data_IF_769531431684
#
_entry.id   IF_769531431684
#
_cell.length_a   1.000
_cell.length_b   1.000
_cell.length_c   1.000
_cell.angle_alpha   90.00
_cell.angle_beta   90.00
_cell.angle_gamma   90.00
#
_symmetry.space_group_name_H-M   'P 1'
#
loop_
_entity.id
_entity.type
_entity.pdbx_description
1 polymer ?
#
# COMPACT_ATOMS: atom_id res chain seq x y z
N UNK A 1 -29.81 -19.79 -25.83
CA UNK A 1 -29.09 -18.62 -26.11
C UNK A 1 -27.97 -18.38 -24.87
N UNK A 2 -26.76 -17.81 -25.54
CA UNK A 2 -25.82 -18.03 -24.93
C UNK A 2 -25.59 -16.59 -23.73
N UNK A 3 -25.74 -17.46 -22.45
CA UNK A 3 -26.16 -16.11 -20.95
C UNK A 3 -25.15 -15.11 -21.36
N UNK A 4 -26.04 -13.95 -21.58
CA UNK A 4 -24.93 -12.66 -21.23
C UNK A 4 -24.88 -12.44 -20.27
N UNK A 5 -23.27 -12.41 -20.74
CA UNK A 5 -22.17 -11.88 -19.37
C UNK A 5 -22.67 -10.78 -18.18
N UNK A 6 -22.28 -11.08 -17.06
CA UNK A 6 -22.81 -10.34 -16.27
C UNK A 6 -21.43 -9.92 -15.54
N UNK A 7 -21.46 -8.22 -15.75
CA UNK A 7 -20.11 -7.45 -15.02
C UNK A 7 -20.41 -6.30 -14.40
N UNK A 8 -19.61 -6.43 -13.23
CA UNK A 8 -19.71 -5.30 -12.10
C UNK A 8 -17.92 -4.21 -12.95
N UNK A 9 -18.28 -3.06 -13.03
CA UNK A 9 -16.89 -2.66 -12.91
C UNK A 9 -16.73 -1.36 -12.12
N UNK A 10 -15.47 -1.42 -10.92
CA UNK A 10 -15.13 -1.06 -10.38
C UNK A 10 -14.51 0.32 -10.68
N UNK A 11 -15.04 1.80 -10.18
CA UNK A 11 -14.19 2.63 -10.33
C UNK A 11 -13.52 3.77 -9.18
N UNK A 12 -12.62 3.64 -8.66
CA UNK A 12 -12.09 3.92 -7.14
C UNK A 12 -11.92 5.92 -7.94
N UNK A 13 -12.06 6.73 -7.18
CA UNK A 13 -12.10 7.78 -7.83
C UNK A 13 -12.11 8.87 -6.30
N UNK A 14 -10.60 9.78 -6.62
CA UNK A 14 -10.42 10.82 -5.93
C UNK A 14 -10.25 11.89 -6.31
N UNK A 15 -10.83 13.78 -6.56
CA UNK A 15 -10.54 14.31 -7.65
C UNK A 15 -10.24 13.78 -8.81
N UNK A 16 -11.12 13.64 -9.37
CA UNK A 16 -11.80 12.75 -10.96
C UNK A 16 -12.91 13.74 -11.45
N UNK A 17 -12.86 14.80 -11.12
CA UNK A 17 -14.44 15.78 -12.01
C UNK A 17 -14.10 15.15 -13.33
N UNK A 18 -13.06 16.14 -14.09
CA UNK A 18 -12.28 16.37 -15.22
C UNK A 18 -12.73 14.75 -16.08
N UNK A 19 -11.75 13.75 -15.20
CA UNK A 19 -11.95 12.31 -16.07
C UNK A 19 -13.10 11.16 -16.36
N UNK A 20 -13.62 11.65 -15.35
CA UNK A 20 -15.21 10.15 -15.16
C UNK A 20 -15.90 10.70 -16.04
N UNK A 21 -16.58 11.42 -16.32
CA UNK A 21 -17.58 11.26 -17.42
C UNK A 21 -17.02 10.43 -18.80
N UNK A 22 -15.78 10.95 -18.81
CA UNK A 22 -15.37 10.42 -20.37
C UNK A 22 -14.66 9.08 -19.85
N UNK A 23 -14.43 9.24 -18.94
CA UNK A 23 -14.55 7.14 -19.04
C UNK A 23 -15.62 6.52 -18.53
N UNK A 24 -16.62 6.78 -18.08
CA UNK A 24 -18.21 6.26 -17.89
C UNK A 24 -18.87 6.74 -19.15
N UNK A 25 -18.47 7.14 -19.73
CA UNK A 25 -19.13 7.22 -21.66
C UNK A 25 -18.38 6.42 -22.29
N UNK A 26 -16.87 5.98 -22.11
CA UNK A 26 -16.50 5.26 -23.18
C UNK A 26 -16.74 3.88 -22.90
N UNK A 27 -17.17 3.60 -21.86
CA UNK A 27 -17.48 1.98 -21.07
C UNK A 27 -19.17 1.67 -21.28
N UNK A 28 -19.96 2.76 -21.64
CA UNK A 28 -21.16 2.56 -21.47
C UNK A 28 -21.69 1.70 -22.48
N UNK A 29 -21.10 1.52 -23.48
CA UNK A 29 -22.15 0.64 -25.06
C UNK A 29 -21.55 -0.34 -24.01
N UNK A 30 -20.56 -0.97 -23.62
CA UNK A 30 -20.81 -2.61 -22.98
C UNK A 30 -22.15 -2.72 -22.43
N UNK A 31 -22.56 -2.42 -21.93
CA UNK A 31 -24.36 -2.26 -21.73
C UNK A 31 -24.89 -3.13 -22.77
N UNK A 32 -24.56 -2.84 -24.02
CA UNK A 32 -25.25 -3.48 -25.30
C UNK A 32 -24.81 -4.64 -25.55
N UNK A 33 -23.62 -5.47 -24.77
CA UNK A 33 -23.15 -6.68 -24.59
C UNK A 33 -22.97 -7.40 -23.07
N UNK A 34 -23.41 -6.77 -22.09
CA UNK A 34 -23.17 -7.11 -20.79
C UNK A 34 -24.51 -6.99 -20.21
N UNK A 35 -24.30 -7.70 -19.28
CA UNK A 35 -25.47 -7.32 -17.88
C UNK A 35 -24.52 -6.59 -17.39
N UNK A 36 -24.46 -5.28 -17.48
CA UNK A 36 -23.56 -3.87 -16.90
C UNK A 36 -24.06 -3.29 -14.91
N UNK A 37 -22.75 -3.04 -14.35
CA UNK A 37 -22.88 -2.31 -13.20
C UNK A 37 -21.74 -1.61 -13.35
N UNK A 38 -21.19 -0.23 -13.18
CA UNK A 38 -20.42 0.75 -13.07
C UNK A 38 -20.75 1.14 -11.38
N UNK A 39 -19.83 0.75 -10.62
CA UNK A 39 -19.83 1.11 -9.45
C UNK A 39 -18.72 2.05 -9.13
N UNK A 40 -18.82 3.62 -8.65
CA UNK A 40 -18.18 4.64 -8.60
C UNK A 40 -17.78 4.33 -7.34
N UNK A 41 -16.47 4.40 -6.48
CA UNK A 41 -16.35 4.46 -5.23
C UNK A 41 -15.39 6.12 -4.78
N UNK A 42 -16.11 6.54 -4.54
CA UNK A 42 -15.60 8.30 -4.04
C UNK A 42 -15.13 8.41 -2.65
N UNK A 43 -13.80 9.25 -2.58
CA UNK A 43 -13.61 9.24 -1.38
C UNK A 43 -13.52 10.58 -0.83
N UNK A 44 -15.10 11.22 -1.12
CA UNK A 44 -15.73 12.41 -0.83
C UNK A 44 -14.87 13.31 -1.10
N UNK A 45 -14.77 13.39 -2.94
CA UNK A 45 -13.83 14.10 -3.41
C UNK A 45 -14.30 15.88 -3.64
N UNK A 46 -13.74 16.29 -3.15
CA UNK A 46 -13.87 18.12 -2.53
C UNK A 46 -14.11 19.06 -4.34
N UNK A 47 -13.77 18.44 -5.14
CA UNK A 47 -13.70 18.47 -6.54
C UNK A 47 -14.88 18.91 -7.41
N UNK A 48 -15.77 18.14 -6.63
CA UNK A 48 -17.35 17.75 -7.80
C UNK A 48 -17.95 16.41 -8.19
N UNK A 49 -16.54 15.57 -7.62
CA UNK A 49 -16.56 14.34 -8.55
C UNK A 49 -17.52 13.42 -8.11
N UNK A 50 -18.50 13.26 -7.11
CA UNK A 50 -19.79 12.67 -6.66
C UNK A 50 -20.87 13.00 -7.41
N UNK A 51 -21.02 14.77 -7.73
CA UNK A 51 -22.09 15.18 -8.00
C UNK A 51 -22.26 14.90 -9.50
N UNK A 52 -21.16 15.01 -9.90
CA UNK A 52 -21.11 14.16 -11.39
C UNK A 52 -21.41 12.91 -12.02
N UNK A 53 -21.25 12.01 -10.99
CA UNK A 53 -21.54 10.28 -10.90
C UNK A 53 -23.10 10.58 -10.60
N UNK A 54 -23.57 11.35 -9.17
CA UNK A 54 -25.10 11.57 -9.53
C UNK A 54 -25.75 11.52 -10.29
N UNK A 55 -24.93 13.02 -11.46
CA UNK A 55 -26.22 13.23 -12.63
C UNK A 55 -26.34 11.81 -13.52
N UNK A 56 -25.21 11.28 -13.73
CA UNK A 56 -25.17 10.11 -14.49
C UNK A 56 -25.46 9.11 -14.22
N UNK A 57 -25.98 8.89 -13.01
CA UNK A 57 -26.69 7.56 -12.16
C UNK A 57 -28.26 7.63 -12.45
N UNK A 58 -29.01 9.17 -12.79
CA UNK A 58 -30.32 9.33 -12.54
C UNK A 58 -30.38 9.30 -14.22
N UNK A 59 -29.34 9.12 -15.36
CA UNK A 59 -29.87 8.99 -17.22
C UNK A 59 -29.54 7.19 -17.13
N UNK A 60 -28.79 6.48 -16.33
CA UNK A 60 -28.04 5.21 -16.13
C UNK A 60 -28.55 4.38 -15.17
N UNK A 61 -29.19 3.66 -14.69
CA UNK A 61 -29.65 3.03 -13.92
C UNK A 61 -28.71 1.72 -13.33
N UNK A 62 -27.51 0.87 -14.33
CA UNK A 62 -26.57 0.29 -14.21
C UNK A 62 -25.41 1.06 -13.27
N UNK A 63 -25.68 2.87 -12.97
CA UNK A 63 -24.36 3.54 -12.39
C UNK A 63 -24.63 3.54 -11.00
N UNK A 64 -23.88 3.43 -9.99
CA UNK A 64 -24.16 3.47 -8.88
C UNK A 64 -22.68 4.09 -7.68
N UNK A 65 -23.29 5.31 -7.06
CA UNK A 65 -22.00 5.92 -6.11
C UNK A 65 -22.15 5.36 -5.08
N UNK A 66 -20.73 5.03 -4.56
CA UNK A 66 -20.61 4.39 -3.05
C UNK A 66 -19.54 5.94 -2.64
N UNK A 67 -20.26 6.38 -2.26
CA UNK A 67 -19.41 7.93 -1.38
C UNK A 67 -18.61 7.50 0.38
N UNK A 68 -17.93 7.65 0.23
CA UNK A 68 -17.10 7.18 1.56
C UNK A 68 -16.28 8.74 2.28
N UNK A 69 -17.06 9.01 3.10
CA UNK A 69 -17.13 10.04 4.56
C UNK A 69 -16.40 9.26 5.59
N UNK A 70 -15.26 10.55 6.03
CA UNK A 70 -14.27 9.93 7.25
C UNK A 70 -12.73 9.11 6.93
N UNK A 71 -13.47 8.42 5.82
CA UNK A 71 -12.11 7.05 5.40
C UNK A 71 -11.61 7.73 3.72
N UNK A 72 -10.37 7.04 3.30
CA UNK A 72 -10.15 7.19 2.15
C UNK A 72 -8.72 5.87 2.16
N UNK A 73 -8.77 6.27 0.84
CA UNK A 73 -7.33 4.77 0.38
C UNK A 73 -7.94 4.36 -0.99
N UNK A 74 -7.07 4.12 -1.42
CA UNK A 74 -7.52 3.35 -3.23
C UNK A 74 -7.45 2.03 -2.83
N UNK A 75 -6.53 1.19 -2.33
CA UNK A 75 -6.71 -0.12 -1.64
C UNK A 75 -7.98 -0.17 -1.29
N UNK A 76 -8.54 0.56 -0.22
CA UNK A 76 -9.77 0.37 0.43
C UNK A 76 -11.08 0.49 -0.36
N UNK A 77 -10.86 1.54 -1.11
CA UNK A 77 -12.14 1.74 -2.51
C UNK A 77 -12.03 0.62 -3.19
N UNK A 78 -11.12 0.27 -3.83
CA UNK A 78 -11.40 -1.08 -4.72
C UNK A 78 -11.87 -2.22 -3.73
N UNK A 79 -11.46 -2.30 -2.51
CA UNK A 79 -12.04 -3.69 -1.67
C UNK A 79 -13.51 -3.37 -1.80
N UNK A 80 -13.78 -2.02 -1.30
CA UNK A 80 -15.54 -2.15 -0.75
C UNK A 80 -16.20 -2.30 -2.15
N UNK A 81 -16.16 -1.66 -3.20
CA UNK A 81 -16.29 -1.91 -4.33
C UNK A 81 -16.74 -3.24 -5.08
N UNK A 82 -15.42 -4.08 -4.95
CA UNK A 82 -15.62 -5.37 -5.15
C UNK A 82 -16.52 -5.77 -4.32
N UNK A 83 -16.75 -5.98 -2.75
CA UNK A 83 -17.64 -6.43 -2.11
C UNK A 83 -18.84 -5.99 -2.28
N UNK A 84 -19.38 -4.69 -3.30
CA UNK A 84 -20.75 -4.42 -3.10
C UNK A 84 -20.98 -4.60 -4.76
N UNK A 85 -20.14 -5.59 -5.53
CA UNK A 85 -20.53 -5.85 -7.11
C UNK A 85 -21.19 -7.01 -6.76
N UNK A 86 -22.21 -6.83 -7.21
CA UNK A 86 -23.69 -8.17 -7.81
C UNK A 86 -23.47 -9.30 -8.98
N UNK A 87 -22.70 -8.94 -9.58
CA UNK A 87 -22.58 -9.58 -11.22
C UNK A 87 -21.10 -10.62 -10.96
N UNK A 88 -21.35 -11.55 -11.64
CA UNK A 88 -20.05 -12.63 -11.78
C UNK A 88 -18.82 -12.50 -11.81
N UNK A 89 -18.54 -11.57 -12.73
CA UNK A 89 -17.45 -10.85 -12.64
C UNK A 89 -17.39 -9.79 -12.42
N UNK A 90 -15.74 -8.87 -11.88
CA UNK A 90 -16.03 -7.47 -11.63
C UNK A 90 -14.66 -7.23 -12.55
N UNK A 91 -14.40 -6.56 -12.68
CA UNK A 91 -13.49 -5.14 -13.09
C UNK A 91 -13.10 -3.79 -13.15
N UNK A 92 -11.51 -3.94 -11.79
CA UNK A 92 -11.17 -2.83 -11.72
C UNK A 92 -10.38 -2.04 -12.48
N UNK A 93 -10.53 -0.24 -12.30
CA UNK A 93 -10.18 -0.22 -13.57
C UNK A 93 -9.95 1.48 -13.06
N UNK A 94 -8.33 2.57 -13.13
CA UNK A 94 -8.67 3.91 -12.53
C UNK A 94 -9.31 4.66 -13.45
N UNK A 95 -9.25 5.69 -12.84
CA UNK A 95 -10.19 6.55 -13.77
C UNK A 95 -9.68 7.54 -14.85
N UNK A 96 -8.24 7.38 -14.97
CA UNK A 96 -7.41 8.43 -15.77
C UNK A 96 -7.12 8.25 -17.41
N UNK A 97 -8.12 7.48 -17.51
CA UNK A 97 -8.37 7.18 -19.53
C UNK A 97 -7.07 6.20 -19.50
N UNK A 98 -6.14 5.40 -18.97
CA UNK A 98 -4.88 4.79 -19.50
C UNK A 98 -5.49 3.53 -19.62
N UNK A 99 -6.74 2.94 -19.65
CA UNK A 99 -7.56 2.01 -19.41
C UNK A 99 -8.76 2.01 -20.94
N UNK A 100 -8.22 0.71 -21.82
CA UNK A 100 -9.04 0.56 -23.19
C UNK A 100 -10.04 -0.22 -23.13
N UNK A 101 -11.10 0.54 -23.43
CA UNK A 101 -12.01 -0.84 -23.23
C UNK A 101 -12.29 -2.25 -24.48
N UNK A 102 -11.19 -2.28 -25.44
CA UNK A 102 -10.33 -3.80 -25.40
C UNK A 102 -10.31 -4.67 -24.68
N UNK A 103 -9.14 -4.20 -24.03
CA UNK A 103 -8.61 -4.73 -22.89
C UNK A 103 -9.59 -5.07 -21.78
N UNK A 104 -11.22 -4.41 -21.74
CA UNK A 104 -11.67 -4.87 -20.62
C UNK A 104 -12.66 -6.37 -21.62
N UNK A 105 -12.78 -6.44 -22.62
CA UNK A 105 -13.10 -7.25 -23.52
C UNK A 105 -12.43 -8.13 -23.72
N UNK A 106 -11.36 -8.67 -23.47
CA UNK A 106 -10.00 -9.39 -23.59
C UNK A 106 -10.23 -10.09 -22.49
N UNK A 107 -10.24 -8.92 -21.13
CA UNK A 107 -10.13 -9.69 -19.80
C UNK A 107 -11.31 -10.43 -19.79
N UNK A 108 -12.34 -10.21 -19.74
CA UNK A 108 -14.15 -11.03 -19.55
C UNK A 108 -13.78 -12.36 -20.62
N UNK A 109 -13.29 -12.28 -21.67
CA UNK A 109 -13.01 -13.43 -22.54
C UNK A 109 -12.38 -14.39 -21.71
N UNK A 110 -11.34 -14.16 -21.74
CA UNK A 110 -9.86 -14.80 -20.94
C UNK A 110 -10.49 -15.36 -19.55
N UNK A 111 -11.09 -14.52 -18.92
CA UNK A 111 -11.58 -15.21 -17.33
C UNK A 111 -13.25 -16.42 -18.15
N UNK A 112 -14.04 -16.31 -19.02
CA UNK A 112 -14.96 -17.32 -19.38
C UNK A 112 -14.23 -18.04 -20.14
N UNK A 113 -13.10 -17.82 -21.15
CA UNK A 113 -12.59 -19.06 -21.91
C UNK A 113 -12.30 -20.08 -21.96
N UNK A 114 -10.96 -19.57 -20.97
CA UNK A 114 -9.96 -19.82 -20.41
C UNK A 114 -9.97 -20.63 -18.51
N UNK A 115 -10.69 -20.08 -18.23
CA UNK A 115 -11.40 -20.85 -16.87
C UNK A 115 -10.61 -20.24 -16.04
N UNK A 116 -10.17 -18.61 -16.30
CA UNK A 116 -8.90 -18.22 -14.94
C UNK A 116 -9.81 -17.60 -14.14
N UNK A 117 -9.38 -17.12 -13.00
CA UNK A 117 -9.89 -17.24 -11.76
C UNK A 117 -9.05 -15.28 -11.52
N UNK A 118 -8.68 -14.60 -12.60
CA UNK A 118 -8.11 -13.55 -12.43
C UNK A 118 -7.27 -13.26 -13.58
N UNK A 119 -7.32 -11.95 -14.26
CA UNK A 119 -6.88 -11.59 -15.33
C UNK A 119 -6.52 -10.00 -14.89
N UNK A 120 -5.08 -9.61 -14.94
CA UNK A 120 -4.50 -8.74 -15.32
C UNK A 120 -3.84 -7.86 -16.28
N UNK A 121 -4.77 -6.96 -17.06
CA UNK A 121 -3.64 -5.83 -18.14
C UNK A 121 -2.48 -5.43 -17.09
N UNK A 122 -1.71 -6.21 -17.99
CA UNK A 122 -0.09 -5.40 -17.85
C UNK A 122 0.55 -4.38 -19.01
N UNK A 123 1.46 -3.68 -18.62
CA UNK A 123 1.74 -2.58 -19.44
C UNK A 123 3.42 -3.26 -20.14
N UNK A 124 3.71 -4.82 -19.45
CA UNK A 124 5.06 -5.05 -20.02
C UNK A 124 4.46 -6.47 -20.46
N UNK A 125 3.54 -6.87 -21.04
CA UNK A 125 3.24 -8.03 -22.03
C UNK A 125 4.00 -7.63 -23.27
N UNK A 126 4.07 -8.57 -23.79
CA UNK A 126 4.29 -8.31 -25.54
C UNK A 126 2.82 -8.14 -26.29
N UNK A 127 2.69 -7.28 -26.96
CA UNK A 127 1.83 -6.41 -27.36
C UNK A 127 1.17 -5.12 -26.52
N UNK A 128 1.74 -4.96 -25.44
CA UNK A 128 1.71 -3.70 -24.85
C UNK A 128 2.57 -2.81 -26.03
N UNK A 129 1.59 -0.94 -25.24
CA UNK A 129 2.42 0.09 -25.55
C UNK A 129 2.54 0.66 -24.39
N UNK A 130 3.86 1.34 -24.36
CA UNK A 130 3.80 2.65 -23.17
C UNK A 130 4.56 4.20 -23.43
N UNK A 131 3.11 4.46 -24.20
CA UNK A 131 3.39 5.54 -24.06
C UNK A 131 3.54 6.87 -23.86
N UNK A 132 2.94 6.54 -22.44
CA UNK A 132 2.44 7.79 -21.14
C UNK A 132 3.84 7.44 -19.53
N UNK A 133 4.58 6.57 -20.18
CA UNK A 133 5.33 6.85 -18.64
C UNK A 133 6.81 7.92 -19.07
N UNK A 134 7.21 8.80 -18.07
CA UNK A 134 8.72 9.40 -17.88
C UNK A 134 9.21 7.76 -17.84
N UNK A 135 10.46 8.15 -17.84
CA UNK A 135 12.07 7.35 -17.94
C UNK A 135 12.08 6.73 -16.66
N UNK A 136 12.35 7.63 -15.67
CA UNK A 136 12.27 7.44 -14.19
C UNK A 136 11.23 6.64 -13.53
N UNK A 137 9.96 6.75 -14.38
CA UNK A 137 9.21 6.11 -13.74
C UNK A 137 8.95 4.63 -14.18
N UNK A 138 9.13 4.57 -15.23
CA UNK A 138 9.32 3.02 -15.93
C UNK A 138 10.50 1.88 -14.97
N UNK A 139 11.51 2.94 -14.78
CA UNK A 139 12.45 2.44 -14.02
C UNK A 139 12.07 1.72 -12.99
N UNK A 140 11.41 2.76 -12.13
CA UNK A 140 10.59 3.19 -10.51
C UNK A 140 9.68 1.46 -10.99
N UNK A 141 9.17 1.24 -11.59
CA UNK A 141 7.77 0.24 -12.00
C UNK A 141 8.31 -0.81 -11.96
N UNK A 142 9.39 -0.74 -13.39
CA UNK A 142 10.03 -2.35 -13.41
C UNK A 142 10.83 -2.80 -12.21
N UNK A 143 11.82 -1.97 -11.29
CA UNK A 143 11.95 -2.22 -10.17
C UNK A 143 11.64 -2.92 -9.04
N UNK A 144 9.80 -2.47 -9.00
CA UNK A 144 9.40 -3.02 -8.22
C UNK A 144 8.37 -4.13 -8.42
N UNK A 145 7.93 -4.25 -9.87
CA UNK A 145 8.05 -5.75 -10.57
C UNK A 145 8.46 -6.64 -10.43
N UNK A 146 10.24 -6.21 -10.40
CA UNK A 146 11.09 -7.09 -10.01
C UNK A 146 11.14 -7.97 -8.86
N UNK A 147 10.83 -7.24 -7.38
CA UNK A 147 11.24 -7.02 -6.03
C UNK A 147 9.37 -7.86 -5.63
N UNK A 148 8.63 -7.78 -6.51
CA UNK A 148 6.84 -8.28 -6.50
C UNK A 148 7.11 -9.75 -6.61
N UNK A 149 8.10 -9.99 -7.94
CA UNK A 149 8.23 -11.50 -8.29
C UNK A 149 9.05 -12.10 -7.09
N UNK A 150 9.56 -11.75 -6.61
CA UNK A 150 10.82 -12.39 -5.59
C UNK A 150 9.86 -12.40 -4.17
N UNK A 151 8.49 -12.12 -4.20
CA UNK A 151 7.98 -11.99 -2.38
C UNK A 151 7.03 -12.79 -2.79
N UNK A 152 6.22 -12.92 -3.90
CA UNK A 152 5.54 -13.64 -4.16
C UNK A 152 5.48 -15.34 -4.62
N UNK A 153 4.39 -16.34 -4.45
CA UNK A 153 4.03 -17.41 -5.31
C UNK A 153 4.74 -17.73 -6.31
N UNK A 154 5.81 -19.01 -6.14
CA UNK A 154 5.90 -19.21 -7.88
C UNK A 154 5.18 -19.55 -8.91
N UNK A 155 4.03 -19.99 -8.63
CA UNK A 155 3.02 -19.99 -9.27
C UNK A 155 2.67 -18.89 -9.89
N UNK A 156 3.01 -17.28 -9.28
CA UNK A 156 2.97 -16.13 -10.13
C UNK A 156 3.83 -15.72 -11.03
N UNK A 157 5.11 -16.43 -11.36
CA UNK A 157 6.27 -15.51 -11.91
C UNK A 157 6.12 -15.28 -13.30
N UNK A 158 5.56 -15.99 -13.94
CA UNK A 158 5.31 -16.17 -15.11
C UNK A 158 4.42 -14.36 -15.48
N UNK A 159 4.10 -13.77 -14.69
CA UNK A 159 3.23 -12.69 -14.66
C UNK A 159 4.03 -11.71 -15.02
N UNK A 160 4.01 -10.30 -15.38
CA UNK A 160 4.88 -9.50 -16.09
C UNK A 160 4.51 -7.96 -15.18
N UNK A 161 3.34 -7.74 -14.81
CA UNK A 161 2.71 -6.65 -14.29
C UNK A 161 2.14 -7.11 -12.90
N UNK A 162 3.12 -7.20 -11.68
CA UNK A 162 2.24 -7.41 -10.22
C UNK A 162 1.39 -5.88 -9.38
N UNK A 163 1.93 -4.35 -10.32
CA UNK A 163 1.52 -3.54 -9.99
C UNK A 163 -0.01 -2.45 -10.88
N UNK A 164 -0.30 -3.23 -11.65
CA UNK A 164 -1.33 -2.81 -12.28
C UNK A 164 -2.81 -2.52 -11.66
N UNK A 165 -2.66 -1.29 -12.07
CA UNK A 165 -4.24 -0.73 -11.32
C UNK A 165 -5.81 -1.19 -12.14
N UNK A 166 -5.53 -2.31 -13.48
CA UNK A 166 -6.42 -2.84 -14.07
C UNK A 166 -6.56 -4.57 -13.98
N UNK A 167 -7.45 -4.93 -13.57
CA UNK A 167 -7.64 -6.27 -13.36
C UNK A 167 -8.98 -7.07 -13.52
N UNK A 168 -9.25 -8.14 -13.69
CA UNK A 168 -10.58 -8.75 -13.75
C UNK A 168 -10.35 -9.87 -13.22
N UNK A 169 -11.70 -10.43 -12.21
CA UNK A 169 -11.69 -11.42 -11.35
C UNK A 169 -13.13 -11.87 -11.80
N UNK A 170 -13.09 -13.04 -11.61
CA UNK A 170 -14.31 -14.39 -11.00
C UNK A 170 -14.18 -13.78 -9.49
N UNK A 171 -15.94 -13.15 -8.98
CA UNK A 171 -16.15 -13.10 -7.69
C UNK A 171 -15.81 -14.41 -6.92
N UNK A 172 -16.73 -15.41 -7.89
CA UNK A 172 -17.43 -16.55 -6.82
C UNK A 172 -15.75 -17.14 -6.30
N UNK A 173 -14.37 -16.87 -7.47
CA UNK A 173 -13.52 -17.62 -6.91
C UNK A 173 -12.37 -16.94 -6.08
N UNK A 174 -12.95 -15.68 -6.22
CA UNK A 174 -11.56 -14.53 -5.09
C UNK A 174 -12.40 -14.05 -4.29
N UNK A 175 -13.61 -13.82 -4.00
CA UNK A 175 -14.53 -13.15 -2.86
C UNK A 175 -13.60 -13.88 -1.45
N UNK A 176 -13.43 -14.95 -1.32
CA UNK A 176 -13.06 -15.43 0.10
C UNK A 176 -11.19 -14.57 0.23
N UNK A 177 -10.37 -14.54 -0.71
CA UNK A 177 -9.17 -13.80 -1.04
C UNK A 177 -9.67 -12.16 -0.58
N UNK A 178 -9.81 -11.55 -1.43
CA UNK A 178 -10.88 -10.47 -1.77
C UNK A 178 -10.83 -9.87 0.10
N UNK A 179 -12.05 -10.33 0.60
CA UNK A 179 -11.97 -10.08 2.26
C UNK A 179 -10.89 -10.68 2.85
N UNK A 180 -10.02 -11.21 2.66
CA UNK A 180 -8.79 -11.12 3.59
C UNK A 180 -7.83 -10.70 3.20
N UNK A 181 -7.83 -9.60 2.32
CA UNK A 181 -6.98 -8.15 1.31
C UNK A 181 -6.71 -7.93 2.59
N UNK A 182 -5.55 -6.93 3.26
CA UNK A 182 -5.31 -6.19 4.04
C UNK A 182 -5.49 -4.66 3.12
N UNK A 183 -5.85 -3.68 2.91
CA UNK A 183 -6.52 -2.77 2.35
C UNK A 183 -5.27 -1.75 3.00
N UNK A 184 -4.39 -1.45 3.72
CA UNK A 184 -3.40 -1.08 4.46
C UNK A 184 -1.95 -0.90 3.72
N UNK A 185 -1.81 -1.73 2.67
CA UNK A 185 -1.02 -2.19 1.76
C UNK A 185 -0.98 -1.37 0.92
N UNK A 186 0.55 -1.84 -0.48
CA UNK A 186 0.82 -0.71 -1.53
C UNK A 186 -0.28 -0.53 -2.83
N UNK A 187 -0.34 -2.41 -3.00
CA UNK A 187 -1.56 -2.04 -3.95
C UNK A 187 -2.34 -3.49 -3.51
N UNK A 188 -3.56 -2.99 -4.39
CA UNK A 188 -4.35 -4.56 -3.88
C UNK A 188 -4.41 -5.29 -4.86
N UNK A 189 -4.23 -5.24 -6.42
CA UNK A 189 -3.83 -6.60 -7.26
C UNK A 189 -2.22 -7.29 -6.10
N UNK A 190 -1.84 -6.72 -5.72
CA UNK A 190 -0.41 -7.03 -4.65
C UNK A 190 -0.61 -7.94 -4.00
N UNK A 191 -1.28 -7.40 -3.25
CA UNK A 191 -1.66 -7.63 -2.05
C UNK A 191 -3.00 -9.08 -2.29
N UNK A 192 -3.40 -8.95 -3.28
CA UNK A 192 -4.41 -10.26 -3.80
C UNK A 192 -3.99 -11.53 -4.14
N UNK A 193 -2.48 -11.40 -4.83
CA UNK A 193 -1.69 -12.18 -5.31
C UNK A 193 -1.12 -12.73 -4.38
N UNK A 194 -0.61 -11.98 -3.28
CA UNK A 194 0.31 -12.76 -1.89
C UNK A 194 -0.75 -12.98 -1.00
N UNK A 195 -2.26 -12.78 -1.00
CA UNK A 195 -2.74 -13.25 0.13
C UNK A 195 -3.49 -14.83 -0.99
N UNK A 196 -3.68 -14.84 -2.53
CA UNK A 196 -3.76 -15.88 -2.49
C UNK A 196 -2.89 -16.81 -3.10
N UNK A 197 -1.83 -16.92 -2.64
CA UNK A 197 -0.70 -17.28 -2.99
C UNK A 197 -0.51 -18.76 -3.78
N UNK A 198 -1.01 -18.67 -5.07
CA UNK A 198 -0.94 -19.48 -6.14
C UNK A 198 -2.46 -20.29 -6.30
N UNK A 199 -3.31 -19.70 -5.15
CA UNK A 199 -4.71 -20.36 -5.51
C UNK A 199 -5.49 -20.17 -6.44
N UNK A 200 -4.96 -19.07 -6.90
CA UNK A 200 -6.33 -18.44 -7.98
C UNK A 200 -5.52 -18.73 -8.93
N UNK A 201 -5.99 -19.03 -10.51
CA UNK A 201 -5.52 -18.55 -11.69
C UNK A 201 -5.35 -18.01 -12.49
N UNK A 202 -3.78 -16.83 -12.71
CA UNK A 202 -3.87 -15.84 -13.31
C UNK A 202 -3.24 -15.97 -14.43
N UNK A 203 -3.98 -15.29 -15.53
CA UNK A 203 -3.53 -14.22 -16.84
C UNK A 203 -3.26 -13.10 -17.05
N UNK A 204 -2.47 -12.33 -18.29
CA UNK A 204 -2.47 -11.68 -18.63
C UNK A 204 -3.14 -11.15 -19.79
N UNK A 205 -3.63 -9.71 -19.93
CA UNK A 205 -3.98 -9.27 -21.32
C UNK A 205 -2.78 -7.67 -21.37
N UNK A 206 -2.57 -7.46 -22.76
CA UNK A 206 -1.67 -6.48 -22.96
C UNK A 206 -2.74 -5.12 -22.41
N UNK A 207 -1.59 -4.16 -21.85
CA UNK A 207 -2.27 -2.82 -22.12
C UNK A 207 -1.54 -1.65 -22.89
N UNK A 208 -2.49 -0.65 -23.85
CA UNK A 208 -2.28 0.28 -23.98
C UNK A 208 -2.12 1.70 -23.33
N UNK A 209 -0.77 1.84 -22.44
CA UNK A 209 -0.80 2.33 -21.69
C UNK A 209 -0.53 4.50 -22.31
N UNK A 210 -1.66 4.92 -22.30
CA UNK A 210 -1.85 6.11 -23.16
C UNK A 210 -1.14 6.96 -21.98
N UNK A 211 -1.14 8.62 -22.30
CA UNK A 211 -0.85 9.93 -21.39
C UNK A 211 -1.82 9.83 -20.60
N UNK A 212 -2.27 10.04 -19.07
CA UNK A 212 -3.07 10.50 -18.73
C UNK A 212 -3.67 11.44 -19.40
N UNK A 213 -5.60 11.78 -19.37
CA UNK A 213 -6.38 12.81 -19.99
C UNK A 213 -5.86 14.06 -18.96
N UNK A 214 -6.02 14.05 -18.02
CA UNK A 214 -5.73 15.58 -16.45
C UNK A 214 -5.22 15.06 -15.29
N UNK A 215 -4.46 15.31 -14.47
CA UNK A 215 -4.07 15.04 -13.50
C UNK A 215 -2.12 14.95 -13.68
N UNK A 216 -1.64 15.05 -12.38
CA UNK A 216 -0.43 14.59 -11.97
C UNK A 216 -0.26 13.31 -11.09
N UNK A 217 0.25 12.14 -11.51
CA UNK A 217 1.30 11.66 -10.52
C UNK A 217 1.83 11.97 -9.72
N UNK A 218 2.60 11.75 -8.59
CA UNK A 218 3.16 12.20 -8.21
C UNK A 218 3.49 10.90 -7.19
N UNK A 219 5.14 10.35 -7.44
CA UNK A 219 6.00 9.88 -6.83
C UNK A 219 6.24 9.88 -5.18
N UNK A 220 5.37 9.70 -4.43
CA UNK A 220 5.73 10.09 -2.94
C UNK A 220 6.37 9.33 -2.15
N UNK A 221 7.21 9.80 -1.62
CA UNK A 221 8.22 9.15 -0.90
C UNK A 221 7.23 8.01 0.35
N UNK A 222 6.22 8.31 0.80
CA UNK A 222 5.39 7.91 1.33
C UNK A 222 4.76 6.46 0.90
N UNK A 223 4.10 6.64 -1.25
CA UNK A 223 3.95 5.78 -2.06
C UNK A 223 5.07 4.53 -2.00
N UNK A 224 6.64 4.51 -2.09
CA UNK A 224 7.75 3.88 -1.80
C UNK A 224 7.96 3.39 -0.83
N UNK A 225 7.73 4.17 0.56
CA UNK A 225 7.80 3.46 1.37
C UNK A 225 6.63 2.37 2.15
N UNK A 226 5.38 2.34 1.53
CA UNK A 226 4.40 1.93 1.62
C UNK A 226 4.76 0.28 0.95
N UNK A 227 5.47 0.21 -0.48
CA UNK A 227 5.78 -0.87 -1.20
C UNK A 227 7.09 -1.28 -0.25
N UNK A 228 7.82 -0.91 0.30
CA UNK A 228 8.95 -1.31 1.01
C UNK A 228 8.27 -2.05 2.06
N UNK A 229 7.76 -1.80 2.85
CA UNK A 229 6.71 -2.58 3.85
C UNK A 229 5.99 -3.79 3.35
N UNK A 230 5.38 -3.56 2.23
CA UNK A 230 4.39 -4.59 1.70
C UNK A 230 5.45 -5.80 0.95
N UNK A 231 6.29 -5.75 0.88
CA UNK A 231 7.48 -6.51 0.13
C UNK A 231 7.79 -7.18 1.50
N UNK A 232 8.77 -6.23 2.52
CA UNK A 232 9.41 -7.04 3.77
C UNK A 232 8.46 -8.15 4.45
N UNK A 233 7.01 -6.94 4.68
CA UNK A 233 5.61 -7.93 5.04
C UNK A 233 5.47 -9.82 4.48
N UNK A 234 5.33 -9.22 2.89
CA UNK A 234 5.25 -10.84 2.62
C UNK A 234 6.77 -11.90 2.47
N UNK A 235 7.94 -10.85 2.94
CA UNK A 235 8.95 -12.32 2.88
C UNK A 235 9.05 -12.44 4.03
N UNK A 236 8.23 -11.80 5.30
CA UNK A 236 8.62 -12.26 6.61
C UNK A 236 7.62 -13.38 6.83
N UNK A 237 7.07 -13.78 5.89
CA UNK A 237 5.87 -15.18 5.42
C UNK A 237 4.40 -14.29 6.75
N UNK A 238 4.53 -12.65 6.22
CA UNK A 238 3.64 -11.95 6.92
C UNK A 238 3.22 -12.05 8.93
N UNK A 239 4.28 -12.93 9.47
CA UNK A 239 4.59 -13.08 10.98
C UNK A 239 5.11 -11.60 11.25
N UNK A 240 5.78 -10.36 11.23
CA UNK A 240 5.83 -9.42 11.41
C UNK A 240 5.34 -8.36 10.89
N UNK A 241 4.40 -7.42 11.91
CA UNK A 241 3.13 -6.28 11.39
C UNK A 241 4.18 -5.00 11.03
N UNK A 242 3.33 -4.59 9.46
CA UNK A 242 4.15 -3.80 8.45
C UNK A 242 4.51 -2.37 9.40
N UNK A 243 3.93 -1.83 10.65
CA UNK A 243 3.80 -0.98 11.42
C UNK A 243 5.44 -1.22 12.47
N UNK A 244 5.51 -2.54 12.85
CA UNK A 244 6.53 -3.01 13.28
C UNK A 244 7.63 -2.66 12.31
N UNK A 245 7.47 -3.45 10.98
CA UNK A 245 8.74 -2.83 10.28
C UNK A 245 9.38 -1.71 9.79
N UNK A 246 8.39 -0.87 9.41
CA UNK A 246 8.70 0.56 9.39
C UNK A 246 9.48 1.11 11.03
N UNK A 247 8.55 1.21 12.01
CA UNK A 247 8.57 1.66 13.24
C UNK A 247 10.94 0.92 13.25
N UNK A 248 11.19 -0.15 13.24
CA UNK A 248 12.48 -1.06 12.69
C UNK A 248 13.40 -0.08 12.06
N UNK A 249 12.95 -0.07 11.10
CA UNK A 249 13.60 0.61 9.87
C UNK A 249 13.58 2.41 9.56
N UNK A 250 13.12 3.00 10.67
CA UNK A 250 12.99 4.08 11.00
C UNK A 250 13.72 4.25 12.88
N UNK A 251 14.02 3.52 13.55
CA UNK A 251 14.75 3.16 14.81
C UNK A 251 16.56 3.03 13.79
N UNK A 252 16.34 2.18 12.71
CA UNK A 252 17.69 1.88 12.07
C UNK A 252 18.39 3.37 11.41
N UNK A 253 17.68 3.81 11.07
CA UNK A 253 17.72 5.58 10.40
C UNK A 253 18.39 6.51 11.70
N UNK A 254 17.73 6.49 12.71
CA UNK A 254 18.17 6.66 13.98
C UNK A 254 19.70 6.46 14.92
N UNK A 255 20.26 5.52 14.27
CA UNK A 255 21.22 5.12 14.67
C UNK A 255 22.56 6.00 13.56
N UNK A 256 22.20 6.19 12.19
CA UNK A 256 22.87 6.91 11.69
C UNK A 256 22.60 8.17 11.76
N UNK A 257 22.03 8.85 11.91
CA UNK A 257 21.70 10.36 12.33
C UNK A 257 22.28 10.32 14.08
N UNK A 258 22.47 9.49 14.90
CA UNK A 258 23.57 9.68 16.03
C UNK A 258 24.32 9.69 15.78
N UNK A 259 25.07 8.55 14.92
CA UNK A 259 26.75 8.44 14.44
C UNK A 259 26.89 10.31 13.79
N UNK A 260 26.24 10.30 12.92
CA UNK A 260 26.42 11.75 12.07
C UNK A 260 26.79 12.94 12.87
N UNK A 261 25.25 12.73 14.21
CA UNK A 261 25.42 13.65 15.01
C UNK A 261 26.41 13.93 16.17
N UNK A 262 26.98 12.84 16.92
CA UNK A 262 28.49 12.58 17.32
C UNK A 262 29.57 13.45 15.94
N UNK A 263 29.61 12.33 15.02
CA UNK A 263 30.71 13.15 14.27
C UNK A 263 30.46 14.48 13.90
N UNK A 264 29.75 15.61 13.75
CA UNK A 264 29.65 16.79 13.62
C UNK A 264 30.53 17.49 15.42
N UNK A 265 29.64 16.75 15.78
CA UNK A 265 29.29 17.88 17.43
C UNK A 265 30.90 17.66 18.28
N UNK A 266 32.22 16.46 17.54
CA UNK A 266 33.34 16.41 18.15
C UNK A 266 34.13 16.88 17.14
N UNK A 267 34.03 16.35 15.73
CA UNK A 267 35.00 17.41 14.57
C UNK A 267 34.65 18.42 14.47
N UNK A 268 33.48 18.93 14.56
CA UNK A 268 33.21 20.29 13.94
C UNK A 268 32.59 21.20 15.14
N UNK A 269 32.48 20.85 15.65
CA UNK A 269 31.62 21.53 17.14
C UNK A 269 32.92 21.47 18.22
N UNK A 270 33.91 20.66 18.18
CA UNK A 270 34.80 20.55 19.20
C UNK A 270 34.59 19.95 20.65
N UNK A 271 33.19 19.64 20.48
CA UNK A 271 32.47 18.88 21.65
C UNK A 271 33.19 17.65 22.09
N UNK A 272 33.32 17.51 23.46
CA UNK A 272 34.22 15.91 23.71
C UNK A 272 32.98 14.63 23.72
N UNK A 273 33.47 14.00 23.17
CA UNK A 273 32.56 12.32 22.92
C UNK A 273 31.87 11.92 24.29
N UNK A 274 31.91 12.76 25.35
CA UNK A 274 31.04 12.03 26.27
C UNK A 274 29.76 13.37 26.71
N UNK A 275 30.09 14.40 26.32
CA UNK A 275 29.08 15.77 26.02
C UNK A 275 28.19 15.13 25.17
N UNK A 276 29.05 14.96 23.79
CA UNK A 276 28.63 14.83 22.51
C UNK A 276 27.46 13.27 22.23
N UNK A 277 27.18 12.53 23.29
CA UNK A 277 26.76 11.19 23.10
C UNK A 277 24.93 12.04 23.83
N UNK A 278 24.63 12.19 25.05
CA UNK A 278 23.14 12.43 25.57
C UNK A 278 22.62 13.60 24.26
N UNK A 279 23.70 14.35 23.43
CA UNK A 279 22.82 14.98 22.60
C UNK A 279 22.35 14.68 21.27
N UNK A 280 23.16 13.89 20.49
CA UNK A 280 23.43 13.08 19.63
C UNK A 280 22.26 12.17 19.72
N UNK A 281 21.44 11.01 21.19
CA UNK A 281 20.62 10.16 21.38
C UNK A 281 19.75 11.06 21.52
N UNK A 282 19.53 12.40 22.06
CA UNK A 282 17.96 12.94 22.03
C UNK A 282 17.64 13.81 20.36
N UNK A 283 19.42 13.90 19.43
CA UNK A 283 18.38 14.56 18.25
C UNK A 283 18.44 13.05 17.36
N UNK A 284 18.93 11.67 17.52
CA UNK A 284 18.02 10.27 17.19
C UNK A 284 16.97 10.22 17.52
N UNK A 285 16.73 10.01 18.74
CA UNK A 285 15.45 9.49 19.56
C UNK A 285 14.19 10.75 18.92
N UNK A 286 14.32 12.10 18.27
CA UNK A 286 13.81 12.65 18.27
C UNK A 286 13.58 12.76 16.38
N UNK A 287 14.55 13.07 15.63
CA UNK A 287 14.56 12.10 14.45
C UNK A 287 13.91 11.09 14.14
N UNK A 288 13.52 10.13 15.08
CA UNK A 288 12.76 9.17 15.10
C UNK A 288 11.20 9.46 15.35
N UNK A 289 11.05 10.17 16.13
CA UNK A 289 9.78 9.95 16.50
C UNK A 289 9.01 11.13 15.57
N UNK A 290 9.97 12.13 14.83
CA UNK A 290 9.34 12.82 13.44
C UNK A 290 8.92 11.97 12.44
N UNK A 291 9.93 11.03 12.13
CA UNK A 291 9.82 10.06 10.97
C UNK A 291 8.71 9.25 11.04
N UNK A 292 8.18 8.71 12.39
CA UNK A 292 7.42 7.65 12.65
C UNK A 292 5.85 8.34 12.84
N UNK A 293 5.61 9.66 12.94
CA UNK A 293 4.50 10.08 12.67
C UNK A 293 4.67 11.00 11.32
N UNK A 294 5.36 10.91 10.62
CA UNK A 294 4.93 11.45 8.79
C UNK A 294 4.34 9.50 8.21
N UNK A 295 5.30 8.78 8.51
CA UNK A 295 5.45 7.77 7.68
C UNK A 295 4.27 6.80 8.63
N UNK A 296 5.14 6.23 9.95
CA UNK A 296 4.71 4.58 10.56
C UNK A 296 3.24 5.38 10.94
N UNK A 297 3.06 6.29 11.31
CA UNK A 297 1.43 6.37 12.03
C UNK A 297 0.64 8.01 11.18
N UNK A 298 1.23 7.87 10.50
CA UNK A 298 0.46 8.94 9.21
C UNK A 298 -1.00 9.05 9.17
N UNK A 299 -1.77 8.05 9.67
CA UNK A 299 -3.46 8.28 10.29
C UNK A 299 -3.72 8.78 11.35
N UNK A 300 -2.65 8.69 12.47
CA UNK A 300 -3.13 9.29 14.04
C UNK A 300 -2.19 10.33 13.86
N UNK A 301 -1.44 10.87 12.70
CA UNK A 301 -0.36 11.94 13.00
C UNK A 301 -0.83 13.60 13.98
N UNK A 302 0.12 13.42 14.69
CA UNK A 302 -0.06 14.81 15.52
C UNK A 302 0.95 15.90 14.75
N UNK A 303 -0.48 17.36 15.38
CA UNK A 303 0.12 18.11 14.82
C UNK A 303 -0.11 19.12 15.53
N UNK A 304 1.05 20.76 15.59
CA UNK A 304 0.49 21.64 16.50
C UNK A 304 1.46 21.10 17.99
N UNK A 305 0.45 21.60 18.65
CA UNK A 305 0.56 21.22 20.21
C UNK A 305 0.62 19.67 20.72
N UNK A 306 -0.13 19.05 19.74
CA UNK A 306 -0.47 17.63 20.51
C UNK A 306 1.32 16.93 19.50
N UNK A 307 1.95 17.28 18.91
CA UNK A 307 3.27 17.10 18.37
C UNK A 307 4.48 17.10 19.50
N UNK A 308 4.23 18.38 20.06
CA UNK A 308 5.38 18.80 21.13
C UNK A 308 5.11 17.72 22.46
N UNK A 309 3.95 17.97 22.92
CA UNK A 309 3.27 16.63 23.78
C UNK A 309 3.36 15.15 23.49
N UNK A 310 3.51 14.95 22.21
CA UNK A 310 3.29 13.73 21.86
C UNK A 310 5.20 13.38 21.68
N UNK A 311 6.12 14.04 21.28
CA UNK A 311 7.77 14.27 21.15
C UNK A 311 8.14 14.06 22.82
N UNK A 312 7.44 14.37 23.72
CA UNK A 312 7.90 14.38 25.41
C UNK A 312 7.42 13.15 26.00
N UNK A 313 6.28 12.17 25.42
CA UNK A 313 5.82 11.30 25.93
C UNK A 313 6.66 9.97 24.80
N UNK A 314 7.09 10.57 23.77
CA UNK A 314 8.09 9.43 23.00
C UNK A 314 9.24 9.23 23.81
N UNK A 315 9.91 10.10 24.10
CA UNK A 315 11.54 10.61 24.75
C UNK A 315 11.40 10.00 26.18
N UNK A 316 10.38 10.08 27.19
CA UNK A 316 9.89 9.26 28.00
C UNK A 316 9.98 7.86 28.31
N UNK A 317 8.71 7.51 26.92
CA UNK A 317 9.04 6.13 26.49
C UNK A 317 9.72 4.97 26.26
N UNK A 318 10.86 5.86 25.23
CA UNK A 318 12.03 5.72 24.50
C UNK A 318 13.38 5.23 25.76
N UNK A 319 13.23 6.11 26.61
CA UNK A 319 14.51 6.27 27.75
C UNK A 319 14.08 4.84 28.76
N UNK A 320 12.85 4.07 29.18
CA UNK A 320 12.65 2.82 29.80
C UNK A 320 13.37 1.90 29.45
N UNK A 321 13.22 1.29 27.92
CA UNK A 321 14.33 0.24 27.88
C UNK A 321 15.70 -0.19 28.02
N UNK A 322 16.27 1.20 28.39
CA UNK A 322 17.75 1.53 28.29
C UNK A 322 17.99 0.56 29.46
N UNK A 323 17.78 0.59 30.93
CA UNK A 323 18.32 0.00 31.86
C UNK A 323 17.70 -1.72 32.22
N UNK A 324 16.46 -1.51 31.23
CA UNK A 324 15.73 -2.96 31.03
C UNK A 324 16.32 -3.91 30.06
N UNK A 325 16.90 -3.26 28.94
CA UNK A 325 17.76 -3.95 27.90
C UNK A 325 19.24 -5.17 28.66
N UNK A 326 19.90 -3.89 29.67
CA UNK A 326 21.00 -4.25 30.34
C UNK A 326 20.33 -5.57 31.44
N UNK A 327 19.62 -5.52 31.80
CA UNK A 327 19.26 -5.84 33.40
C UNK A 327 18.86 -7.54 32.09
N UNK A 328 18.13 -7.15 31.48
CA UNK A 328 17.54 -8.61 30.61
C UNK A 328 19.10 -9.65 29.94
N UNK A 329 19.71 -8.77 29.18
CA UNK A 329 20.84 -9.32 28.69
C UNK A 329 21.86 -10.15 29.76
N UNK A 330 21.83 -9.23 30.57
CA UNK A 330 22.91 -9.80 31.50
C UNK A 330 22.19 -11.09 32.39
N UNK A 331 20.68 -11.00 33.03
CA UNK A 331 20.05 -12.11 33.17
C UNK A 331 20.17 -13.52 32.44
N UNK A 332 20.03 -13.34 30.72
CA UNK A 332 19.84 -13.92 30.44
C UNK A 332 21.10 -15.16 30.06
N UNK A 333 22.38 -13.79 29.84
CA UNK A 333 23.70 -14.47 29.63
C UNK A 333 24.20 -15.59 31.33
N UNK A 334 23.98 -15.15 32.35
CA UNK A 334 24.12 -15.49 33.91
C UNK A 334 23.14 -17.09 34.02
N UNK A 335 22.22 -16.90 33.65
CA UNK A 335 21.50 -18.17 34.34
C UNK A 335 20.62 -18.80 33.18
N UNK A 336 21.02 -18.70 31.74
CA UNK A 336 20.17 -19.54 30.26
C UNK A 336 21.69 -19.67 30.08
N UNK A 337 22.24 -19.01 29.09
CA UNK A 337 23.06 -18.89 27.87
C UNK A 337 24.62 -18.38 28.23
N UNK A 338 25.77 -18.27 28.33
CA UNK A 338 26.68 -18.00 28.30
C UNK A 338 27.20 -17.72 26.77
N UNK A 339 26.16 -17.30 25.71
CA UNK A 339 26.41 -16.69 24.73
C UNK A 339 26.05 -15.38 24.66
N UNK A 340 27.16 -14.37 24.43
CA UNK A 340 26.99 -13.23 24.71
C UNK A 340 26.62 -12.36 23.62
N UNK A 341 26.46 -13.24 22.45
CA UNK A 341 25.44 -12.40 21.21
C UNK A 341 24.57 -12.90 21.31
N UNK A 342 23.60 -14.10 21.67
CA UNK A 342 22.32 -14.58 22.08
C UNK A 342 21.81 -13.54 23.43
N UNK A 343 22.42 -12.91 24.20
CA UNK A 343 21.95 -12.40 25.31
C UNK A 343 21.89 -10.94 24.25
N UNK A 344 22.90 -10.38 23.91
CA UNK A 344 22.49 -8.83 23.53
C UNK A 344 21.05 -8.81 22.43
N UNK A 345 21.16 -9.93 21.71
CA UNK A 345 20.10 -10.16 20.42
C UNK A 345 18.75 -9.60 21.62
N UNK A 346 18.35 -10.28 22.27
CA UNK A 346 17.50 -10.69 23.31
C UNK A 346 16.76 -9.12 23.58
N UNK A 347 17.91 -8.74 24.42
CA UNK A 347 18.02 -7.18 24.89
C UNK A 347 17.25 -6.59 23.78
N UNK A 348 18.09 -6.36 22.89
CA UNK A 348 17.28 -5.46 21.92
C UNK A 348 15.98 -5.68 21.57
N UNK A 349 15.77 -6.74 21.16
CA UNK A 349 14.69 -7.37 20.77
C UNK A 349 13.00 -6.63 21.79
N UNK A 350 13.74 -7.23 22.68
CA UNK A 350 12.64 -6.64 24.03
C UNK A 350 12.62 -5.28 23.98
N UNK A 351 13.99 -4.09 23.90
CA UNK A 351 13.87 -3.31 23.62
C UNK A 351 13.17 -2.53 22.52
N UNK A 352 13.24 -2.68 21.57
CA UNK A 352 12.68 -2.74 20.35
C UNK A 352 11.13 -2.64 20.34
N UNK A 353 10.42 -3.95 20.95
CA UNK A 353 9.45 -4.36 21.18
C UNK A 353 8.46 -3.53 22.67
N UNK A 354 9.04 -3.44 23.10
CA UNK A 354 8.79 -2.07 24.40
C UNK A 354 8.07 -0.54 23.50
N UNK A 355 9.75 -0.27 22.71
CA UNK A 355 9.22 0.85 22.28
C UNK A 355 8.33 1.34 21.42
N UNK A 356 7.99 -0.35 20.14
CA UNK A 356 6.89 -0.10 19.35
C UNK A 356 5.75 -0.04 19.75
N UNK A 357 5.73 -1.09 21.06
CA UNK A 357 4.26 -1.04 21.71
C UNK A 357 3.78 -0.01 22.34
N UNK A 358 4.90 0.32 23.01
CA UNK A 358 4.47 1.66 24.27
C UNK A 358 4.27 2.94 23.25
N UNK A 359 4.78 3.04 22.41
CA UNK A 359 4.77 4.17 21.57
C UNK A 359 3.45 4.50 20.53
N UNK A 360 3.33 2.99 20.07
CA UNK A 360 1.78 3.08 19.36
C UNK A 360 0.42 3.37 20.37
N UNK A 361 0.59 2.63 21.71
CA UNK A 361 -0.10 2.91 22.90
C UNK A 361 -0.54 4.14 23.64
N UNK A 362 0.68 5.09 23.85
CA UNK A 362 0.37 5.91 24.53
C UNK A 362 1.26 7.35 24.11
N UNK A 363 1.72 7.48 22.84
CA UNK A 363 2.08 8.34 22.14
C UNK A 363 1.06 8.69 20.77
N UNK A 364 0.57 7.67 20.59
CA UNK A 364 -0.13 7.76 18.67
C UNK A 364 -1.43 7.17 19.19
N UNK A 365 -1.59 6.43 20.31
CA UNK A 365 -3.26 6.07 20.86
C UNK A 365 -3.67 5.24 19.66
N UNK A 366 -2.68 4.65 19.25
CA UNK A 366 -3.12 3.47 18.15
C UNK A 366 -3.89 2.17 18.35
N UNK A 367 -5.32 1.84 18.32
CA UNK A 367 -5.58 0.21 18.48
C UNK A 367 -4.60 -0.81 17.85
#
# INVERSE_FOLDING_TARGET
MAETASLSIILPAFNERDNICTIIESIIDLSLQYKLEIIVVDDDSPDGTSEVVLELARQYSFIRLVRRVGRSGLSSAIKEGLLNACHEYALVMDCDGQHPTSAIKQSISHLRGKGLDLVVGSRFLQGSAINGLTNDRESASTFANFLAKKSISKRYRHLTDYMSGFFAVDLKQAMPIIRSVDVNGFKFLYELLAKSNGALLVGEVPLIFEKRLHGSSKLDIAVAWDFLLSFLHSISLKLIPRRAISFALVGLSGVFVQLFSVFILTNILAYSFQSSLPIAVILAATSNYLINNILTFRFARLNGLKLIKGLTKFLLVSSLPFVANIGLASAYYEHISSNELIAQLLGIIFAFTWNYVASSKFVWNTP
#
